data_IF_524317790748
#
_entry.id   IF_524317790748
#
_cell.length_a   1.000
_cell.length_b   1.000
_cell.length_c   1.000
_cell.angle_alpha   90.00
_cell.angle_beta   90.00
_cell.angle_gamma   90.00
#
_symmetry.space_group_name_H-M   'P 1'
#
loop_
_entity.id
_entity.type
_entity.pdbx_description
1 polymer ?
#
# COMPACT_ATOMS: atom_id res chain seq x y z
N UNK A 1 12.15 7.37 -0.68
CA UNK A 1 12.81 6.35 -2.00
C UNK A 1 13.56 5.04 -0.54
N UNK A 2 12.77 5.08 0.34
CA UNK A 2 13.13 4.05 1.56
C UNK A 2 12.00 3.36 1.97
N UNK A 3 11.22 2.63 1.00
CA UNK A 3 10.30 2.04 1.43
C UNK A 3 10.30 0.04 1.66
N UNK A 4 11.46 -0.50 1.95
CA UNK A 4 12.32 -1.35 2.18
C UNK A 4 12.64 -0.86 3.54
N UNK A 5 12.13 -1.18 4.46
CA UNK A 5 13.01 -1.45 5.89
C UNK A 5 13.30 -2.74 6.79
N UNK A 6 14.04 -2.48 7.31
CA UNK A 6 14.72 -3.72 8.25
C UNK A 6 13.60 -4.19 9.32
N UNK A 7 13.32 -5.05 9.45
CA UNK A 7 12.05 -5.81 10.54
C UNK A 7 12.25 -5.34 12.09
N UNK A 8 13.52 -4.70 12.12
CA UNK A 8 14.05 -4.33 13.39
C UNK A 8 13.53 -2.77 13.83
N UNK A 9 13.43 -2.16 12.80
CA UNK A 9 12.80 -0.91 12.62
C UNK A 9 11.62 -0.82 13.66
N UNK A 10 11.46 0.42 14.69
CA UNK A 10 10.31 0.51 14.95
C UNK A 10 9.49 1.41 14.24
N UNK A 11 7.95 0.65 14.37
CA UNK A 11 6.70 1.92 13.44
C UNK A 11 6.79 0.85 12.59
N UNK A 12 7.12 -0.44 12.27
CA UNK A 12 6.90 -1.32 11.04
C UNK A 12 5.04 -2.61 11.91
N UNK A 13 5.26 -2.09 12.50
CA UNK A 13 4.09 -3.04 13.28
C UNK A 13 2.49 -2.86 12.78
N UNK A 14 2.37 -2.38 12.93
CA UNK A 14 1.15 -1.44 11.92
C UNK A 14 1.01 -1.92 10.36
N UNK A 15 2.44 -2.23 9.14
CA UNK A 15 2.16 -2.41 8.24
C UNK A 15 2.05 -4.09 8.34
N UNK A 16 2.72 -4.52 8.99
CA UNK A 16 3.01 -5.73 9.59
C UNK A 16 1.80 -6.70 9.61
N UNK A 17 0.39 -6.08 10.54
CA UNK A 17 -0.46 -6.12 10.75
C UNK A 17 -1.42 -5.73 9.35
N UNK A 18 -1.42 -4.86 8.71
CA UNK A 18 -2.01 -4.59 7.88
C UNK A 18 -1.96 -5.54 6.74
N UNK A 19 -0.69 -5.95 6.19
CA UNK A 19 -0.46 -6.64 5.09
C UNK A 19 -0.88 -8.48 5.99
N UNK A 20 -0.81 -8.94 7.36
CA UNK A 20 -1.35 -10.03 7.63
C UNK A 20 -3.12 -10.37 7.58
N UNK A 21 -3.68 -8.98 7.66
CA UNK A 21 -5.16 -8.81 7.73
C UNK A 21 -5.40 -9.02 5.95
N UNK A 22 -4.78 -8.01 5.35
CA UNK A 22 -5.50 -7.75 4.23
C UNK A 22 -4.59 -8.99 2.52
N UNK A 23 -3.48 -9.29 2.87
CA UNK A 23 -3.44 -9.79 1.56
C UNK A 23 -3.98 -10.89 1.67
N UNK A 24 -5.02 -11.62 2.46
CA UNK A 24 -5.53 -13.14 2.36
C UNK A 24 -7.00 -12.42 1.51
N UNK A 25 -7.25 -10.89 1.27
CA UNK A 25 -8.46 -10.77 0.79
C UNK A 25 -8.33 -9.74 -0.22
N UNK A 26 -6.92 -8.86 -0.33
CA UNK A 26 -6.92 -8.43 -1.87
C UNK A 26 -6.42 -9.40 -2.63
N UNK A 27 -7.07 -9.06 -3.97
CA UNK A 27 -6.48 -9.61 -5.53
C UNK A 27 -5.27 -9.29 -5.45
N UNK A 28 -4.34 -10.39 -6.20
CA UNK A 28 -2.97 -10.14 -6.22
C UNK A 28 -3.20 -9.43 -7.86
N UNK A 29 -1.93 -8.57 -8.22
CA UNK A 29 -1.77 -8.83 -9.44
C UNK A 29 -0.49 -8.78 -10.23
N UNK A 30 -0.49 -9.68 -10.83
CA UNK A 30 -0.06 -10.16 -12.43
C UNK A 30 0.84 -9.17 -12.64
N UNK A 31 0.36 -8.46 -13.62
CA UNK A 31 0.69 -7.75 -14.41
C UNK A 31 0.79 -6.08 -14.06
N UNK A 32 2.09 -5.19 -14.33
CA UNK A 32 1.90 -4.13 -14.41
C UNK A 32 0.75 -3.02 -14.82
N UNK A 33 0.13 -2.48 -14.37
CA UNK A 33 -1.11 -1.36 -14.94
C UNK A 33 -0.59 -0.44 -15.37
N UNK A 34 -1.24 0.39 -16.12
CA UNK A 34 -0.98 1.99 -16.11
C UNK A 34 -0.99 2.76 -15.15
N UNK A 35 -0.12 3.43 -15.16
CA UNK A 35 -0.17 4.74 -14.41
C UNK A 35 -1.19 5.25 -14.41
N UNK A 36 -1.91 5.82 -12.69
CA UNK A 36 -3.31 6.58 -13.54
C UNK A 36 -2.47 8.26 -13.00
N UNK A 37 -3.46 9.18 -14.50
CA UNK A 37 -3.16 10.83 -14.54
C UNK A 37 -2.59 11.11 -13.75
N UNK A 38 -3.03 11.07 -12.20
CA UNK A 38 -2.69 11.77 -11.35
C UNK A 38 -1.85 11.32 -9.79
N UNK A 39 -1.15 10.26 -11.02
CA UNK A 39 0.12 9.67 -10.44
C UNK A 39 1.27 10.58 -9.22
N UNK A 40 1.72 11.08 -10.21
CA UNK A 40 2.79 11.99 -9.96
C UNK A 40 2.05 13.55 -8.51
N UNK A 41 0.49 13.61 -8.05
CA UNK A 41 0.19 14.57 -7.39
C UNK A 41 0.38 13.62 -6.05
N UNK A 42 0.03 12.34 -6.32
CA UNK A 42 0.17 10.96 -5.15
C UNK A 42 1.94 11.08 -4.76
N UNK A 43 3.32 12.03 -5.41
CA UNK A 43 4.38 11.63 -4.83
C UNK A 43 4.67 12.71 -3.43
N UNK A 44 5.48 11.92 -2.47
CA UNK A 44 5.57 12.64 -1.54
C UNK A 44 4.34 13.29 -0.40
N UNK A 45 2.88 12.73 -1.15
CA UNK A 45 2.07 13.23 -0.29
C UNK A 45 2.27 12.53 1.45
N UNK A 46 1.69 13.55 2.06
CA UNK A 46 1.83 12.86 3.76
C UNK A 46 0.25 12.70 3.89
N UNK A 47 0.55 11.30 5.14
CA UNK A 47 -1.00 10.76 5.52
C UNK A 47 -1.96 10.28 4.73
N UNK A 48 -1.31 9.48 4.05
CA UNK A 48 -2.12 8.83 2.87
C UNK A 48 -3.19 7.60 3.34
N UNK A 49 -2.42 6.94 4.47
CA UNK A 49 -3.31 5.60 4.47
C UNK A 49 -4.18 6.22 5.88
N UNK A 50 -3.82 7.21 6.78
CA UNK A 50 -4.74 7.77 7.57
C UNK A 50 -6.28 8.59 6.73
N UNK A 51 -6.01 9.28 5.62
CA UNK A 51 -6.78 9.88 4.85
C UNK A 51 -7.70 9.16 3.49
N UNK A 52 -7.20 8.21 3.00
CA UNK A 52 -7.57 7.46 1.67
C UNK A 52 -7.17 5.53 2.16
N UNK A 53 -6.74 5.17 3.05
CA UNK A 53 -6.83 3.62 2.81
C UNK A 53 -8.46 3.14 3.03
N UNK A 54 -9.20 2.02 2.28
CA UNK A 54 -9.87 1.49 2.39
C UNK A 54 -9.30 -0.01 2.42
N UNK A 55 -10.43 -0.81 3.74
CA UNK A 55 -10.49 -2.53 3.82
C UNK A 55 -10.33 -3.46 2.62
N UNK A 56 -11.64 -2.37 1.62
CA UNK A 56 -12.26 -3.54 0.52
C UNK A 56 -11.28 -3.52 -0.47
N UNK A 57 -11.29 -5.05 -0.94
CA UNK A 57 -10.56 -5.26 -1.89
C UNK A 57 -10.19 -4.46 -3.94
N UNK A 58 -9.81 -4.09 -4.21
CA UNK A 58 -9.94 -3.89 -5.26
C UNK A 58 -9.95 -4.44 -6.52
N UNK A 59 -9.78 -4.34 -7.75
CA UNK A 59 -10.58 -4.83 -8.67
C UNK A 59 -9.51 -6.44 -9.06
N UNK A 60 -7.86 -6.02 -8.78
CA UNK A 60 -7.13 -7.09 -9.45
C UNK A 60 -7.03 -6.72 -10.41
N UNK A 61 -6.20 -7.55 -11.49
CA UNK A 61 -5.28 -7.61 -12.63
C UNK A 61 -6.06 -9.07 -13.65
#
# INVERSE_FOLDING_TARGET
>A
AEAIKPDTESNLDTWLKLNADYAKSWPNITQKKDSPEDAKEWEGKEGKFEKYFSPNPGSGD
#
